data_IF_480824016059
#
_entry.id   IF_480824016059
#
_cell.length_a   1.000
_cell.length_b   1.000
_cell.length_c   1.000
_cell.angle_alpha   90.00
_cell.angle_beta   90.00
_cell.angle_gamma   90.00
#
_symmetry.space_group_name_H-M   'P 1'
#
loop_
_entity.id
_entity.type
_entity.pdbx_description
1 polymer ?
#
# COMPACT_ATOMS: atom_id res chain seq x y z
N UNK A 1 -7.77 19.10 21.79
CA UNK A 1 -7.37 18.00 20.35
C UNK A 1 -7.43 18.88 19.42
N UNK A 2 -6.30 18.32 18.43
CA UNK A 2 -5.64 18.88 17.18
C UNK A 2 -7.49 18.82 16.20
N UNK A 3 -7.81 19.50 15.43
CA UNK A 3 -8.39 18.97 14.08
C UNK A 3 -8.04 18.58 12.99
N UNK A 4 -7.69 17.02 13.61
CA UNK A 4 -6.79 16.32 12.47
C UNK A 4 -8.01 15.30 11.33
N UNK A 5 -9.08 15.06 12.03
CA UNK A 5 -10.49 14.41 11.28
C UNK A 5 -11.23 15.55 10.82
N UNK A 6 -11.77 14.71 9.75
CA UNK A 6 -13.57 14.80 9.17
C UNK A 6 -14.06 14.11 8.49
N UNK A 7 -15.62 14.48 8.50
CA UNK A 7 -16.28 13.44 7.47
C UNK A 7 -16.64 13.80 5.99
N UNK A 8 -16.31 12.87 5.15
CA UNK A 8 -16.49 12.99 3.69
C UNK A 8 -17.62 11.77 3.10
N UNK A 9 -18.27 12.62 2.10
CA UNK A 9 -19.43 12.34 2.05
C UNK A 9 -18.98 11.59 0.55
N UNK A 10 -18.37 11.81 0.03
CA UNK A 10 -17.77 11.60 -1.75
C UNK A 10 -17.78 10.08 -1.78
N UNK A 11 -18.39 9.34 -3.12
CA UNK A 11 -18.04 8.31 -3.21
C UNK A 11 -17.57 7.95 -4.13
N UNK A 12 -16.51 6.38 -4.40
CA UNK A 12 -15.70 6.38 -4.83
C UNK A 12 -15.38 6.78 -6.74
N UNK A 13 -16.39 6.95 -6.99
CA UNK A 13 -16.90 7.40 -8.26
C UNK A 13 -16.77 9.14 -8.51
N UNK A 14 -17.12 9.90 -7.59
CA UNK A 14 -17.36 11.22 -7.08
C UNK A 14 -15.65 11.32 -7.14
N UNK A 15 -14.54 10.61 -6.59
CA UNK A 15 -13.33 11.26 -6.00
C UNK A 15 -12.90 11.21 -7.40
N UNK A 16 -13.02 9.74 -8.27
CA UNK A 16 -12.17 9.69 -9.55
C UNK A 16 -12.82 10.24 -10.84
N UNK A 17 -13.78 11.28 -10.60
CA UNK A 17 -14.60 12.29 -12.08
C UNK A 17 -13.99 13.26 -11.40
N UNK A 18 -13.33 13.39 -10.10
CA UNK A 18 -13.37 15.40 -9.58
C UNK A 18 -12.11 15.69 -10.31
N UNK A 19 -11.77 17.24 -10.82
CA UNK A 19 -10.91 17.82 -11.05
C UNK A 19 -9.69 17.44 -10.09
N UNK A 20 -8.68 17.02 -10.83
CA UNK A 20 -6.97 16.74 -10.56
C UNK A 20 -6.32 17.85 -10.56
N UNK A 21 -5.21 17.72 -9.26
CA UNK A 21 -4.24 19.00 -9.91
C UNK A 21 -3.11 18.18 -11.03
N UNK A 22 -2.31 18.75 -11.56
CA UNK A 22 -1.51 18.43 -12.86
C UNK A 22 -1.16 17.18 -12.31
N UNK A 23 -0.41 16.90 -11.36
CA UNK A 23 0.85 15.49 -10.96
C UNK A 23 0.07 14.63 -10.21
N UNK A 24 -1.33 14.82 -9.46
CA UNK A 24 -1.61 14.12 -8.92
C UNK A 24 -1.91 12.67 -8.83
N UNK A 25 -1.65 11.34 -8.52
CA UNK A 25 -2.02 10.28 -9.11
C UNK A 25 -3.34 9.39 -9.17
N UNK A 26 -3.96 8.33 -10.04
CA UNK A 26 -5.26 8.53 -9.93
C UNK A 26 -5.89 8.11 -8.88
N UNK A 27 -6.56 8.42 -8.35
CA UNK A 27 -7.38 7.84 -6.97
C UNK A 27 -7.17 8.84 -5.69
N UNK A 28 -6.12 10.13 -6.39
CA UNK A 28 -5.92 10.45 -4.95
C UNK A 28 -7.00 11.31 -4.84
N UNK A 29 -7.29 11.76 -3.30
CA UNK A 29 -8.20 12.73 -3.12
C UNK A 29 -8.60 14.35 -3.13
N UNK A 30 -9.07 14.89 -3.50
CA UNK A 30 -8.91 16.13 -3.55
C UNK A 30 -9.49 17.00 -2.88
N UNK A 31 -9.95 16.75 -1.71
CA UNK A 31 -9.84 17.62 -0.51
C UNK A 31 -11.31 18.34 -0.42
N UNK A 32 -12.17 17.51 -1.57
CA UNK A 32 -13.56 17.64 -1.78
C UNK A 32 -14.48 18.58 -0.45
N UNK A 33 -14.49 17.50 0.47
CA UNK A 33 -15.05 17.47 1.97
C UNK A 33 -14.89 18.32 2.91
N UNK A 34 -12.81 18.80 2.77
CA UNK A 34 -11.68 18.75 3.96
C UNK A 34 -12.30 20.69 4.44
N UNK A 35 -12.88 21.23 4.15
CA UNK A 35 -13.45 22.13 4.58
C UNK A 35 -14.82 23.04 3.67
N UNK A 36 -15.81 21.71 4.40
CA UNK A 36 -17.32 22.05 4.31
C UNK A 36 -17.74 23.08 5.56
N UNK A 37 -18.54 23.73 5.44
CA UNK A 37 -19.44 24.50 6.67
C UNK A 37 -20.23 23.39 7.33
N UNK A 38 -20.40 24.18 8.99
CA UNK A 38 -21.38 23.66 9.08
C UNK A 38 -22.85 23.40 8.36
N UNK A 39 -23.13 24.26 8.31
CA UNK A 39 -24.47 23.83 7.40
C UNK A 39 -24.48 22.70 5.54
N UNK A 40 -23.18 23.01 5.46
CA UNK A 40 -23.12 22.00 4.06
C UNK A 40 -22.90 20.52 4.92
N UNK A 41 -22.40 20.46 5.96
CA UNK A 41 -22.10 19.17 6.80
C UNK A 41 -23.25 18.58 7.23
N UNK A 42 -24.34 19.43 7.36
CA UNK A 42 -25.87 19.19 8.17
C UNK A 42 -26.24 18.80 6.79
N UNK A 43 -26.28 19.76 5.64
CA UNK A 43 -27.26 18.47 4.34
C UNK A 43 -26.97 17.95 3.73
N UNK A 44 -25.32 17.67 4.10
CA UNK A 44 -25.03 15.98 3.78
C UNK A 44 -25.19 14.82 4.33
N UNK A 45 -24.93 15.36 6.06
CA UNK A 45 -25.82 14.01 6.76
C UNK A 45 -26.95 14.05 6.26
N UNK A 46 -27.88 14.79 6.06
CA UNK A 46 -29.48 14.93 5.53
C UNK A 46 -30.11 13.96 4.56
N UNK A 47 -28.86 14.24 3.74
CA UNK A 47 -29.09 13.42 2.20
C UNK A 47 -28.65 11.68 2.58
N UNK A 48 -28.80 11.32 3.97
CA UNK A 48 -28.45 9.77 4.48
C UNK A 48 -27.45 9.32 4.29
N UNK A 49 -26.39 9.66 3.22
CA UNK A 49 -25.42 9.09 3.42
C UNK A 49 -23.92 8.98 4.95
N UNK A 50 -23.62 7.86 5.41
CA UNK A 50 -23.12 7.65 6.29
C UNK A 50 -21.48 8.19 5.99
N UNK A 51 -20.75 9.20 7.01
CA UNK A 51 -19.68 9.66 6.11
C UNK A 51 -18.16 8.80 6.55
N UNK A 52 -17.80 8.76 5.63
CA UNK A 52 -16.33 8.26 5.99
C UNK A 52 -15.40 9.05 6.61
N UNK A 53 -14.64 8.80 7.60
CA UNK A 53 -13.83 9.66 8.64
C UNK A 53 -12.09 9.74 7.67
N UNK A 54 -12.14 10.96 7.11
CA UNK A 54 -10.37 11.51 6.99
C UNK A 54 -9.73 11.87 7.55
N UNK A 55 -8.23 11.56 7.20
CA UNK A 55 -7.31 12.82 8.25
C UNK A 55 -7.45 14.12 7.47
N UNK A 56 -7.40 14.69 7.87
CA UNK A 56 -6.58 16.07 7.57
C UNK A 56 -5.35 16.37 7.66
N UNK A 57 -4.76 15.87 6.45
CA UNK A 57 -2.95 16.43 6.47
C UNK A 57 -2.72 17.19 6.66
N UNK A 58 -1.66 17.65 7.15
CA UNK A 58 -1.06 19.03 7.08
C UNK A 58 0.19 19.05 5.96
N UNK A 59 0.68 17.85 5.38
CA UNK A 59 1.27 17.88 4.18
C UNK A 59 1.31 17.05 3.09
N UNK A 60 1.54 17.92 2.19
CA UNK A 60 0.86 16.79 0.50
C UNK A 60 1.99 16.05 0.07
N UNK A 61 2.98 15.84 0.97
CA UNK A 61 4.03 14.97 0.03
C UNK A 61 4.95 14.15 1.90
N UNK A 62 5.56 12.82 2.18
CA UNK A 62 6.40 12.72 3.15
C UNK A 62 7.56 11.83 2.03
N UNK A 63 8.92 11.20 2.88
CA UNK A 63 9.76 10.93 2.28
C UNK A 63 10.39 9.56 3.44
N UNK A 64 10.20 8.32 2.81
CA UNK A 64 10.47 7.01 3.61
C UNK A 64 11.92 6.43 2.96
N UNK A 65 12.43 5.68 4.11
CA UNK A 65 13.47 5.01 3.78
C UNK A 65 13.03 3.65 3.00
N UNK A 66 13.70 3.33 1.75
CA UNK A 66 13.20 1.96 1.43
C UNK A 66 14.60 1.35 0.96
N UNK A 67 14.97 -0.10 1.08
CA UNK A 67 16.02 -0.48 1.02
C UNK A 67 16.14 -1.00 -0.57
N UNK A 68 15.62 -1.17 -1.01
CA UNK A 68 15.20 -0.85 -2.75
C UNK A 68 15.28 0.27 -3.49
N UNK A 69 14.86 1.00 -3.31
CA UNK A 69 14.13 2.25 -3.76
C UNK A 69 14.78 3.59 -3.16
N UNK A 70 15.78 3.27 -1.91
CA UNK A 70 16.45 4.24 -1.23
C UNK A 70 15.60 5.39 -0.71
N UNK A 71 15.64 6.46 -0.95
CA UNK A 71 14.68 7.49 -0.29
C UNK A 71 13.78 7.95 -1.16
N UNK A 72 12.22 6.96 -0.95
CA UNK A 72 11.30 7.85 -1.58
C UNK A 72 10.32 8.59 -1.34
N UNK A 73 10.16 10.02 -1.70
CA UNK A 73 8.85 10.96 -1.38
C UNK A 73 7.90 10.61 -2.59
N UNK A 74 6.32 10.55 -1.69
CA UNK A 74 5.27 10.64 -2.41
C UNK A 74 4.33 11.37 -1.70
N UNK A 75 3.28 11.24 -2.43
CA UNK A 75 1.95 11.33 -2.34
C UNK A 75 1.49 11.62 -0.65
N UNK A 76 1.07 12.21 -0.16
CA UNK A 76 0.11 12.20 1.46
C UNK A 76 -1.05 13.49 0.70
N UNK A 77 -1.96 12.27 0.66
CA UNK A 77 -3.48 12.79 0.53
C UNK A 77 -4.17 12.54 2.33
N UNK A 78 -5.69 13.18 2.24
CA UNK A 78 -6.36 13.05 3.23
C UNK A 78 -6.99 11.68 3.22
N UNK A 79 -5.88 10.55 3.78
CA UNK A 79 -6.54 9.39 3.26
C UNK A 79 -7.77 9.08 4.77
N UNK A 80 -8.60 7.92 3.93
CA UNK A 80 -9.53 7.71 4.81
C UNK A 80 -8.78 6.35 5.76
N UNK A 81 -9.50 7.03 7.31
CA UNK A 81 -9.24 6.50 8.39
C UNK A 81 -10.35 5.29 8.81
N UNK A 82 -11.45 5.59 8.05
CA UNK A 82 -13.08 4.79 8.98
C UNK A 82 -13.74 5.18 7.61
N UNK A 83 -14.47 4.00 6.91
CA UNK A 83 -15.23 3.80 5.81
C UNK A 83 -16.56 4.22 6.64
N UNK A 84 -17.82 4.80 5.27
CA UNK A 84 -19.01 4.94 5.92
C UNK A 84 -19.52 3.86 6.32
N UNK A 85 -19.22 2.57 6.24
CA UNK A 85 -19.73 1.36 7.49
C UNK A 85 -19.13 1.41 8.69
N UNK A 86 -18.37 2.42 9.45
CA UNK A 86 -17.96 2.30 10.40
C UNK A 86 -16.55 0.90 10.78
N UNK A 87 -16.35 0.67 9.49
CA UNK A 87 -14.59 -0.31 9.80
C UNK A 87 -13.61 0.91 9.45
N UNK A 88 -12.26 0.46 10.08
CA UNK A 88 -11.09 1.11 10.01
C UNK A 88 -10.91 0.87 8.77
N UNK A 89 -10.38 1.71 8.08
CA UNK A 89 -9.59 1.66 6.32
C UNK A 89 -8.29 0.96 6.66
N UNK A 90 -7.67 0.39 5.77
CA UNK A 90 -6.68 -0.44 5.73
C UNK A 90 -5.78 0.18 5.96
N UNK A 91 -5.51 1.38 5.64
CA UNK A 91 -4.22 1.92 5.89
C UNK A 91 -3.80 2.55 7.35
N UNK A 92 -5.17 2.62 7.94
CA UNK A 92 -5.27 2.66 9.38
C UNK A 92 -4.90 1.50 10.42
N UNK A 93 -5.63 0.10 9.72
CA UNK A 93 -5.30 -0.72 10.44
C UNK A 93 -3.96 -1.49 10.49
N UNK A 94 -3.29 -1.26 9.42
CA UNK A 94 -2.08 -2.18 8.96
C UNK A 94 -1.06 -1.55 9.56
N UNK A 95 -1.18 0.09 9.88
CA UNK A 95 0.11 1.03 10.84
C UNK A 95 -0.47 1.00 12.09
N UNK A 96 -1.65 0.87 12.70
CA UNK A 96 -2.06 0.42 14.34
C UNK A 96 -1.16 -1.18 14.42
N UNK A 97 -2.05 -2.28 13.62
CA UNK A 97 -1.86 -3.62 13.90
C UNK A 97 -0.11 -3.99 13.58
N UNK A 98 0.58 -3.03 13.02
CA UNK A 98 1.96 -3.41 12.73
C UNK A 98 2.75 -2.94 13.89
N UNK A 99 2.72 -1.48 14.61
CA UNK A 99 3.04 -0.56 15.68
C UNK A 99 2.53 -1.89 16.56
N UNK A 100 1.58 -2.30 17.10
CA UNK A 100 1.30 -3.08 17.99
C UNK A 100 2.01 -4.15 18.01
N UNK A 101 2.37 -4.81 16.87
CA UNK A 101 3.21 -6.47 16.89
C UNK A 101 4.86 -5.93 16.86
N UNK A 102 4.91 -4.80 16.74
CA UNK A 102 6.11 -3.94 17.15
C UNK A 102 6.94 -4.37 15.79
N UNK A 103 6.56 -4.29 14.93
CA UNK A 103 7.02 -4.80 13.46
C UNK A 103 7.88 -3.54 12.87
N UNK A 104 8.97 -3.60 12.75
CA UNK A 104 10.13 -2.93 12.28
C UNK A 104 10.36 -2.26 11.14
N UNK A 105 10.30 -3.81 9.99
CA UNK A 105 10.63 -3.80 8.80
C UNK A 105 9.10 -4.40 7.90
N UNK A 106 9.09 -3.58 6.66
CA UNK A 106 7.52 -3.67 6.05
C UNK A 106 8.14 -4.69 4.58
N UNK A 107 7.90 -5.56 4.07
CA UNK A 107 8.43 -6.51 3.14
C UNK A 107 7.26 -6.44 2.44
N UNK A 108 7.07 -6.05 1.00
CA UNK A 108 5.83 -6.33 0.30
C UNK A 108 6.43 -5.67 -1.24
N UNK A 109 4.96 -6.08 -2.21
CA UNK A 109 5.03 -5.87 -3.42
C UNK A 109 5.65 -4.39 -3.84
N UNK A 110 5.95 -3.88 -4.68
CA UNK A 110 6.64 -2.05 -4.98
C UNK A 110 5.11 -1.85 -5.66
N UNK A 111 4.35 -2.05 -6.28
CA UNK A 111 2.80 -1.42 -6.80
C UNK A 111 2.33 -0.95 -5.16
N UNK A 112 2.88 -1.08 -3.81
CA UNK A 112 2.36 -0.71 -2.72
C UNK A 112 3.50 0.73 -2.57
N UNK A 113 3.91 0.63 -3.13
CA UNK A 113 5.57 1.78 -2.79
C UNK A 113 4.95 3.31 -2.54
N UNK A 114 3.66 3.49 -3.16
CA UNK A 114 3.34 5.05 -3.48
C UNK A 114 2.31 5.08 -2.10
N UNK A 115 2.15 4.09 -1.25
CA UNK A 115 1.52 3.52 -0.22
C UNK A 115 1.67 3.99 1.27
N UNK A 116 3.30 3.82 0.91
CA UNK A 116 4.35 3.82 2.05
C UNK A 116 4.43 5.30 2.54
N UNK A 117 4.35 6.22 2.06
CA UNK A 117 4.49 7.65 2.33
C UNK A 117 3.34 7.73 3.71
N UNK A 118 2.35 7.98 2.86
CA UNK A 118 1.13 8.08 3.50
C UNK A 118 0.72 7.48 4.84
N UNK A 119 1.20 5.84 4.97
CA UNK A 119 1.11 4.89 5.97
C UNK A 119 2.14 5.67 6.97
N UNK A 120 3.31 5.41 6.87
CA UNK A 120 4.38 6.51 7.33
C UNK A 120 4.43 7.76 8.38
N UNK A 121 3.46 8.36 7.32
CA UNK A 121 2.91 9.68 8.08
C UNK A 121 1.74 9.89 8.96
N UNK A 122 1.15 8.56 9.06
CA UNK A 122 0.01 8.34 9.73
C UNK A 122 0.49 7.86 11.13
N UNK A 123 1.36 6.92 11.16
CA UNK A 123 2.04 6.36 11.82
C UNK A 123 2.93 7.63 12.89
N UNK A 124 4.12 8.63 12.19
CA UNK A 124 4.13 9.63 12.88
C UNK A 124 3.30 10.62 13.68
N UNK A 125 1.77 10.66 13.12
CA UNK A 125 1.12 11.20 13.75
C UNK A 125 0.40 10.55 14.75
N UNK A 126 0.63 9.12 14.86
CA UNK A 126 0.17 8.29 15.70
C UNK A 126 0.74 8.08 17.39
N UNK A 127 2.35 8.61 16.63
CA UNK A 127 3.60 8.65 17.77
C UNK A 127 4.23 7.39 17.31
N UNK A 128 4.25 6.68 16.84
CA UNK A 128 5.20 5.47 16.09
C UNK A 128 6.25 5.48 15.55
N UNK A 129 7.34 4.78 15.78
CA UNK A 129 8.21 5.28 14.92
C UNK A 129 8.11 4.69 13.50
N UNK A 130 8.75 5.07 12.42
CA UNK A 130 8.81 4.77 11.05
C UNK A 130 9.58 3.65 10.58
N UNK A 131 8.70 2.31 10.11
CA UNK A 131 9.97 0.90 9.66
C UNK A 131 10.21 1.46 8.54
N UNK A 132 11.21 0.35 8.33
CA UNK A 132 11.82 0.63 7.37
C UNK A 132 11.50 -0.59 6.44
N UNK A 133 11.49 0.44 5.02
CA UNK A 133 10.46 0.01 4.02
C UNK A 133 10.92 -1.09 2.84
N UNK A 134 10.82 -2.37 2.18
CA UNK A 134 11.66 -2.85 1.11
C UNK A 134 10.22 -3.52 0.62
N UNK A 135 10.50 -2.79 -0.57
CA UNK A 135 9.16 -3.11 -1.90
C UNK A 135 10.08 -3.47 -2.90
N UNK A 136 9.57 -4.84 -3.22
CA UNK A 136 10.27 -6.01 -4.18
C UNK A 136 9.35 -5.96 -5.40
N UNK A 137 10.24 -6.29 -6.11
CA UNK A 137 9.35 -6.44 -7.89
C UNK A 137 8.09 -7.90 -8.11
N UNK A 138 7.32 -7.12 -8.67
CA UNK A 138 6.07 -7.89 -8.40
C UNK A 138 6.69 -9.42 -9.44
N UNK A 139 6.20 -10.46 -9.46
CA UNK A 139 5.78 -11.21 -10.39
C UNK A 139 4.30 -11.05 -11.26
N UNK A 140 4.87 -11.38 -12.20
CA UNK A 140 4.05 -11.00 -13.64
C UNK A 140 3.77 -12.03 -14.38
N UNK A 141 2.58 -12.53 -14.97
CA UNK A 141 2.07 -13.52 -16.17
C UNK A 141 3.03 -12.92 -17.05
N UNK A 142 2.63 -13.66 -17.86
CA UNK A 142 2.94 -13.85 -19.71
C UNK A 142 2.64 -12.78 -20.16
N UNK A 143 1.31 -12.14 -19.96
CA UNK A 143 1.25 -10.60 -20.62
C UNK A 143 1.28 -9.45 -19.96
N UNK A 144 2.44 -9.25 -18.81
CA UNK A 144 2.88 -8.34 -17.74
C UNK A 144 2.10 -7.81 -17.42
N UNK A 145 0.96 -8.77 -16.42
CA UNK A 145 -0.04 -8.24 -15.29
C UNK A 145 0.64 -8.90 -14.02
N UNK A 146 0.11 -8.61 -12.94
CA UNK A 146 0.79 -8.71 -11.95
C UNK A 146 -0.01 -10.42 -11.50
N UNK A 147 1.03 -11.65 -11.04
CA UNK A 147 0.19 -12.89 -11.28
C UNK A 147 -0.60 -12.72 -10.24
N UNK A 148 -2.41 -13.72 -10.76
CA UNK A 148 -2.68 -13.12 -9.42
C UNK A 148 -3.81 -14.78 -9.26
N UNK A 149 -4.40 -14.99 -8.63
CA UNK A 149 -5.62 -16.37 -8.42
C UNK A 149 -6.17 -16.33 -9.35
N UNK A 150 -7.11 -15.25 -10.27
CA UNK A 150 -8.05 -15.80 -11.43
C UNK A 150 -7.38 -15.69 -12.32
N UNK A 151 -5.54 -15.61 -12.74
CA UNK A 151 -5.24 -15.92 -13.80
C UNK A 151 -4.56 -17.39 -14.05
N UNK A 152 -5.04 -18.72 -13.08
CA UNK A 152 -5.13 -19.82 -13.21
C UNK A 152 -4.23 -20.05 -12.22
N UNK A 153 -4.22 -20.11 -10.91
CA UNK A 153 -3.18 -19.79 -10.00
C UNK A 153 -2.61 -21.15 -9.80
N UNK A 154 -1.48 -21.39 -9.95
CA UNK A 154 -0.67 -22.43 -9.42
C UNK A 154 -0.24 -22.60 -8.57
N UNK A 155 -1.02 -23.59 -7.57
CA UNK A 155 -1.03 -23.55 -6.08
C UNK A 155 0.09 -24.48 -6.09
N UNK A 156 0.66 -24.31 -4.25
CA UNK A 156 1.56 -25.19 -4.03
C UNK A 156 1.90 -26.62 -4.13
N UNK A 157 0.44 -26.96 -4.00
CA UNK A 157 -0.42 -28.43 -4.32
C UNK A 157 0.25 -29.21 -5.38
N UNK A 158 -0.39 -28.09 -7.02
CA UNK A 158 -0.33 -28.50 -7.72
C UNK A 158 0.52 -28.77 -8.75
N UNK A 159 1.85 -27.73 -8.25
CA UNK A 159 3.83 -27.67 -8.72
C UNK A 159 4.15 -29.04 -7.91
N UNK A 160 4.01 -28.96 -6.49
CA UNK A 160 5.12 -29.93 -5.40
C UNK A 160 6.13 -29.10 -4.92
N UNK A 161 6.46 -29.27 -4.07
CA UNK A 161 7.46 -28.36 -3.21
C UNK A 161 9.11 -28.10 -4.01
N UNK A 162 9.37 -29.26 -4.68
CA UNK A 162 10.71 -29.35 -5.33
C UNK A 162 10.26 -27.80 -6.52
N UNK A 163 8.96 -28.37 -7.34
CA UNK A 163 9.38 -26.98 -8.72
C UNK A 163 8.89 -25.66 -7.72
N UNK A 164 8.28 -25.31 -7.02
CA UNK A 164 8.56 -24.43 -6.00
C UNK A 164 9.34 -23.76 -5.68
N UNK A 165 10.49 -24.18 -5.33
CA UNK A 165 11.38 -23.99 -4.24
C UNK A 165 12.42 -23.47 -5.37
N UNK A 166 12.72 -24.32 -6.73
CA UNK A 166 13.38 -23.78 -7.95
C UNK A 166 12.61 -22.67 -8.97
N UNK A 167 11.24 -22.45 -8.57
CA UNK A 167 10.46 -21.23 -9.48
C UNK A 167 10.98 -19.71 -8.20
N UNK A 168 11.30 -19.96 -6.77
CA UNK A 168 11.41 -19.10 -5.84
C UNK A 168 12.98 -18.55 -6.14
N UNK A 169 13.25 -19.52 -6.20
CA UNK A 169 15.16 -19.28 -6.72
C UNK A 169 15.02 -18.31 -7.71
N UNK A 170 14.54 -19.25 -8.78
CA UNK A 170 14.66 -18.37 -10.23
C UNK A 170 14.36 -16.96 -9.85
N UNK A 171 13.09 -16.68 -9.03
CA UNK A 171 12.65 -15.48 -9.45
C UNK A 171 13.92 -14.53 -8.38
N UNK A 172 14.57 -15.23 -7.57
CA UNK A 172 15.27 -14.83 -6.97
C UNK A 172 16.84 -14.20 -7.04
N UNK A 173 16.97 -14.51 -8.11
CA UNK A 173 18.46 -14.69 -8.81
C UNK A 173 19.18 -15.81 -8.12
N UNK A 174 18.93 -16.60 -7.91
CA UNK A 174 19.69 -17.96 -7.02
C UNK A 174 19.75 -19.60 -8.02
N UNK A 175 21.03 -19.76 -7.40
CA UNK A 175 21.07 -20.91 -7.89
C UNK A 175 20.66 -22.51 -7.44
N UNK A 176 20.63 -22.34 -6.11
CA UNK A 176 20.27 -23.27 -5.04
C UNK A 176 18.99 -23.24 -5.21
N UNK A 177 18.28 -24.74 -5.39
CA UNK A 177 16.95 -24.94 -5.50
C UNK A 177 16.49 -25.30 -4.10
N UNK A 178 17.15 -25.16 -2.84
CA UNK A 178 16.41 -25.36 -1.36
C UNK A 178 16.07 -24.51 -0.38
N UNK A 179 15.97 -24.15 0.09
CA UNK A 179 15.97 -23.46 1.54
C UNK A 179 17.09 -22.97 2.16
N UNK A 180 17.53 -23.81 2.64
CA UNK A 180 19.30 -23.68 3.03
C UNK A 180 20.20 -23.23 2.02
N UNK A 181 20.01 -23.54 1.08
CA UNK A 181 20.92 -22.95 -0.08
C UNK A 181 20.47 -21.96 -0.55
N UNK A 182 19.22 -20.92 -0.66
CA UNK A 182 18.81 -19.78 -0.75
C UNK A 182 19.07 -18.75 0.22
N UNK A 183 19.15 -19.35 1.36
CA UNK A 183 19.31 -18.89 2.92
C UNK A 183 21.09 -18.80 2.68
N UNK A 184 21.82 -19.43 2.22
CA UNK A 184 23.17 -19.28 2.57
C UNK A 184 24.00 -18.12 1.12
N UNK A 185 23.02 -17.95 0.12
CA UNK A 185 22.72 -17.13 -1.24
C UNK A 185 22.57 -15.32 -0.86
N UNK A 186 21.80 -15.82 0.18
CA UNK A 186 20.79 -14.78 0.54
C UNK A 186 21.58 -13.24 0.98
N UNK A 187 21.86 -11.88 -0.11
CA UNK A 187 21.95 -10.66 0.11
C UNK A 187 20.83 -9.65 -0.28
N UNK A 188 20.25 -9.01 0.36
CA UNK A 188 19.37 -8.00 0.55
C UNK A 188 20.33 -6.95 -1.03
N UNK A 189 20.77 -6.89 -0.97
CA UNK A 189 21.79 -6.02 -1.80
C UNK A 189 21.68 -6.42 -3.17
N UNK A 190 21.59 -8.03 -3.33
CA UNK A 190 21.76 -8.41 -4.36
C UNK A 190 20.44 -8.93 -5.03
N UNK A 191 19.05 -8.31 -4.71
CA UNK A 191 17.75 -9.01 -4.91
C UNK A 191 17.83 -8.50 -6.01
N UNK A 192 17.04 -8.95 -7.17
CA UNK A 192 16.29 -8.65 -8.55
C UNK A 192 15.59 -7.10 -8.45
N UNK A 193 16.08 -6.11 -9.38
CA UNK A 193 15.15 -4.74 -9.35
C UNK A 193 14.14 -4.87 -10.33
N UNK A 194 14.12 -5.92 -11.30
CA UNK A 194 12.43 -5.97 -12.40
C UNK A 194 12.11 -6.93 -11.88
N UNK A 195 10.48 -6.86 -12.54
CA UNK A 195 9.64 -7.68 -12.19
C UNK A 195 9.97 -9.25 -13.10
N UNK A 196 10.04 -10.23 -12.03
CA UNK A 196 10.07 -11.58 -12.42
C UNK A 196 8.56 -12.09 -13.52
N UNK A 197 8.82 -13.09 -14.40
CA UNK A 197 7.78 -12.97 -15.19
C UNK A 197 7.51 -14.68 -15.32
N UNK A 198 6.46 -15.39 -14.77
CA UNK A 198 6.01 -16.57 -14.58
C UNK A 198 5.69 -17.34 -16.11
N UNK A 199 6.43 -17.95 -16.35
CA UNK A 199 6.08 -19.11 -17.46
C UNK A 199 5.30 -20.34 -17.06
N UNK A 200 4.68 -20.73 -17.07
CA UNK A 200 3.90 -22.02 -16.99
C UNK A 200 4.89 -22.68 -17.82
N UNK A 201 4.82 -24.17 -17.77
CA UNK A 201 5.63 -24.87 -18.48
C UNK A 201 4.83 -25.93 -19.23
#
# INVERSE_FOLDING_TARGET
GRDLVYECYCSRKEILQAPRAPHAPEGAYPGTCRDLSDAQRAERRAAGRPPALRLRSGTTEYTVTDLLHGSYTGLVDDLVLRRGDGVPAYNLAVVVDDAAQGVDQVVRGDDLLSSAPRQAYLGTLLGYPPPVYAHVPLALNADGKRLAKRDGAVTLAELGVPTVLRLIADSLGYSAGTVDGMLAEFDPARLPREPWVYRPR
#
